data_IF_572903438187
#
_entry.id   IF_572903438187
#
_cell.length_a   1.000
_cell.length_b   1.000
_cell.length_c   1.000
_cell.angle_alpha   90.00
_cell.angle_beta   90.00
_cell.angle_gamma   90.00
#
_symmetry.space_group_name_H-M   'P 1'
#
loop_
_entity.id
_entity.type
_entity.pdbx_description
1 polymer ?
#
# COMPACT_ATOMS: atom_id res chain seq x y z
N UNK A 1 8.31 -8.05 -10.26
CA UNK A 1 8.22 -7.09 -9.42
C UNK A 1 8.93 -5.73 -10.31
N UNK A 2 8.23 -4.39 -9.62
CA UNK A 2 9.62 -2.95 -9.99
C UNK A 2 10.04 -3.21 -8.38
N UNK A 3 11.25 -2.78 -8.67
CA UNK A 3 12.42 -2.27 -7.76
C UNK A 3 11.44 -1.56 -6.62
N UNK A 4 11.82 -1.21 -5.59
CA UNK A 4 11.38 -0.63 -4.71
C UNK A 4 11.71 1.42 -4.94
N UNK A 5 12.52 1.55 -5.50
CA UNK A 5 12.62 3.00 -6.19
C UNK A 5 11.59 3.63 -7.05
N UNK A 6 11.31 2.68 -8.27
CA UNK A 6 10.34 2.45 -8.74
C UNK A 6 8.83 2.29 -8.62
N UNK A 7 8.84 1.51 -6.88
CA UNK A 7 7.20 1.60 -7.10
C UNK A 7 7.13 3.38 -6.12
N UNK A 8 8.30 2.97 -5.26
CA UNK A 8 7.83 4.53 -4.63
C UNK A 8 7.84 5.71 -5.72
N UNK A 9 8.44 6.19 -6.41
CA UNK A 9 8.41 7.33 -7.47
C UNK A 9 6.62 6.70 -8.56
N UNK A 10 6.43 5.63 -8.47
CA UNK A 10 5.11 5.26 -9.16
C UNK A 10 4.07 6.31 -8.47
N UNK A 11 4.24 5.37 -6.92
CA UNK A 11 3.25 5.78 -6.44
C UNK A 11 3.09 7.07 -5.64
N UNK A 12 4.18 7.80 -5.42
CA UNK A 12 4.25 9.12 -4.50
C UNK A 12 4.98 10.03 -5.52
N UNK A 13 5.89 10.00 -6.21
CA UNK A 13 6.60 10.78 -6.85
C UNK A 13 8.01 11.15 -6.21
N UNK A 14 8.35 12.02 -6.32
CA UNK A 14 9.63 12.48 -5.51
C UNK A 14 9.29 12.61 -4.01
N UNK A 15 8.56 12.29 -3.23
CA UNK A 15 7.74 12.24 -1.85
C UNK A 15 9.09 11.79 -0.98
N UNK A 16 9.75 12.61 0.11
CA UNK A 16 10.20 11.78 1.21
C UNK A 16 9.69 10.66 1.62
N UNK A 17 10.44 9.55 1.54
CA UNK A 17 9.77 8.17 2.24
C UNK A 17 10.81 7.56 2.92
N UNK A 18 10.64 7.15 3.82
CA UNK A 18 11.12 6.51 4.97
C UNK A 18 11.40 4.79 4.77
N UNK A 19 11.91 3.83 4.97
CA UNK A 19 12.03 2.76 5.13
C UNK A 19 12.38 1.17 5.39
N UNK A 20 11.42 0.09 5.49
CA UNK A 20 12.86 -0.44 6.53
C UNK A 20 12.24 -2.25 5.64
N UNK A 21 13.13 -3.45 5.31
CA UNK A 21 13.24 -4.43 5.22
C UNK A 21 13.89 -5.11 5.46
N UNK A 22 13.80 -6.54 5.58
CA UNK A 22 14.86 -7.51 5.77
C UNK A 22 16.17 -7.83 4.92
N UNK A 23 15.76 -8.08 3.50
CA UNK A 23 16.83 -8.00 2.68
C UNK A 23 17.07 -6.67 1.63
N UNK A 24 18.62 -6.49 1.55
CA UNK A 24 18.83 -4.78 0.37
C UNK A 24 17.51 -5.36 -0.50
N UNK A 25 17.91 -5.99 -1.61
CA UNK A 25 16.70 -6.38 -2.75
C UNK A 25 15.52 -6.76 -2.79
N UNK A 26 14.71 -5.74 -3.31
CA UNK A 26 13.38 -5.36 -2.60
C UNK A 26 12.48 -7.08 -3.48
N UNK A 27 13.12 -7.67 -4.41
CA UNK A 27 12.50 -9.01 -4.81
C UNK A 27 12.66 -9.92 -3.83
N UNK A 28 13.84 -9.60 -3.16
CA UNK A 28 14.71 -10.97 -2.23
C UNK A 28 13.88 -10.40 -0.57
N UNK A 29 13.30 -9.72 0.14
CA UNK A 29 12.69 -9.25 0.83
C UNK A 29 11.37 -9.88 1.08
N UNK A 30 11.34 -10.27 2.66
CA UNK A 30 10.20 -11.04 2.79
C UNK A 30 8.84 -9.80 3.70
N UNK A 31 9.56 -8.84 3.80
CA UNK A 31 8.86 -7.59 3.96
C UNK A 31 9.36 -6.09 3.77
N UNK A 32 8.39 -4.99 3.37
CA UNK A 32 9.08 -4.21 2.89
C UNK A 32 7.59 -2.68 3.37
N UNK A 33 8.35 -2.25 5.14
CA UNK A 33 7.42 -1.10 5.26
C UNK A 33 7.97 0.52 4.62
N UNK A 34 6.89 0.82 4.43
CA UNK A 34 7.11 2.32 3.71
C UNK A 34 6.34 3.44 4.63
N UNK A 35 7.00 4.56 4.61
CA UNK A 35 6.49 6.09 5.71
C UNK A 35 6.64 7.40 4.67
N UNK A 36 5.83 7.50 4.36
CA UNK A 36 5.82 9.10 3.86
C UNK A 36 5.74 10.05 4.86
N UNK A 37 6.95 10.71 5.24
CA UNK A 37 7.87 12.08 5.72
C UNK A 37 7.19 13.47 5.68
N UNK A 38 5.69 13.16 5.94
CA UNK A 38 5.03 14.70 5.83
C UNK A 38 5.50 15.91 6.14
N UNK A 39 6.34 15.85 7.35
CA UNK A 39 6.74 17.09 7.62
C UNK A 39 7.69 17.30 7.23
N UNK A 40 8.82 16.82 6.26
CA UNK A 40 9.68 17.02 5.18
C UNK A 40 9.24 17.64 4.44
N UNK A 41 7.83 17.50 3.32
CA UNK A 41 7.17 18.24 3.04
C UNK A 41 6.47 19.25 3.34
N UNK A 42 6.02 19.73 4.14
CA UNK A 42 5.62 20.62 5.00
C UNK A 42 5.46 20.95 6.50
N UNK A 43 6.30 22.03 6.64
CA UNK A 43 6.61 22.09 8.39
C UNK A 43 4.78 22.25 9.56
N UNK A 44 4.00 22.48 8.61
CA UNK A 44 2.46 22.58 9.12
C UNK A 44 2.18 21.02 10.10
N UNK A 45 2.62 20.11 9.34
CA UNK A 45 2.41 18.40 9.40
C UNK A 45 2.68 18.38 11.30
N UNK A 46 3.59 19.05 11.60
CA UNK A 46 4.35 18.96 13.43
C UNK A 46 2.52 19.24 14.00
N UNK A 47 2.23 20.09 13.51
CA UNK A 47 1.00 20.50 14.65
C UNK A 47 -0.28 19.49 14.37
N UNK A 48 -0.33 18.49 13.04
CA UNK A 48 -1.48 17.45 13.39
C UNK A 48 -0.94 16.09 13.54
N UNK A 49 0.40 15.85 13.26
CA UNK A 49 0.92 14.16 13.76
C UNK A 49 0.26 13.81 15.01
N UNK A 50 -0.93 13.04 14.56
CA UNK A 50 -1.70 12.53 15.34
C UNK A 50 -1.87 11.10 15.43
N UNK A 51 -1.02 10.63 14.08
CA UNK A 51 -0.56 9.08 13.70
C UNK A 51 0.31 8.98 12.65
N UNK A 52 0.80 8.33 12.34
CA UNK A 52 2.13 8.12 11.63
C UNK A 52 2.46 6.68 10.93
N UNK A 53 1.13 6.42 10.64
CA UNK A 53 1.43 4.94 10.36
C UNK A 53 2.46 3.93 8.99
N UNK A 54 3.06 3.18 9.48
CA UNK A 54 3.69 2.46 8.04
C UNK A 54 3.17 1.70 7.42
N UNK A 55 3.00 2.12 5.75
CA UNK A 55 2.12 0.65 5.09
C UNK A 55 3.83 -0.34 4.76
N UNK A 56 2.73 -1.41 5.46
CA UNK A 56 3.49 -2.57 5.07
C UNK A 56 3.09 -3.77 3.86
N UNK A 57 3.98 -4.00 3.14
CA UNK A 57 4.09 -4.66 1.98
C UNK A 57 4.74 -6.09 2.10
N UNK A 58 3.98 -7.19 2.77
CA UNK A 58 4.24 -8.57 3.06
C UNK A 58 4.14 -9.80 1.84
N UNK A 59 5.10 -10.49 1.59
CA UNK A 59 5.16 -11.34 0.42
C UNK A 59 5.82 -12.89 1.33
N UNK A 60 4.45 -13.64 0.56
CA UNK A 60 4.44 -14.75 0.86
C UNK A 60 4.48 -15.46 -0.07
N UNK A 61 5.25 -16.89 -0.06
CA UNK A 61 5.56 -17.78 -0.91
C UNK A 61 5.86 -19.16 -0.42
N UNK A 62 5.93 -19.84 -1.76
CA UNK A 62 6.17 -21.86 -0.85
C UNK A 62 5.31 -21.72 0.29
N UNK A 63 6.07 -22.49 1.44
CA UNK A 63 5.25 -23.15 2.95
C UNK A 63 4.57 -21.70 3.51
N UNK A 64 5.41 -21.04 3.77
CA UNK A 64 4.89 -19.65 4.38
C UNK A 64 3.48 -19.25 3.80
N UNK A 65 3.10 -19.38 2.03
CA UNK A 65 2.07 -18.92 1.41
C UNK A 65 1.08 -20.38 1.80
N UNK A 66 1.10 -21.67 1.49
CA UNK A 66 0.61 -22.45 1.95
C UNK A 66 0.31 -22.83 3.58
N UNK A 67 0.79 -22.24 4.32
CA UNK A 67 0.02 -21.93 5.42
C UNK A 67 -1.05 -20.87 5.66
N UNK A 68 -0.96 -19.68 4.71
CA UNK A 68 -1.78 -18.80 5.47
C UNK A 68 -2.69 -19.23 4.69
N UNK A 69 -2.61 -19.65 3.35
CA UNK A 69 -4.56 -20.19 3.22
C UNK A 69 -4.49 -21.46 3.66
N UNK A 70 -4.20 -22.17 4.50
CA UNK A 70 -4.70 -23.26 4.73
C UNK A 70 -5.83 -22.63 5.97
N UNK A 71 -4.61 -21.99 7.09
CA UNK A 71 -5.23 -21.13 8.72
C UNK A 71 -6.55 -20.43 8.42
N UNK A 72 -6.39 -20.08 6.88
CA UNK A 72 -7.48 -19.01 6.99
C UNK A 72 -8.83 -19.79 6.84
N UNK A 73 -9.14 -20.60 5.58
CA UNK A 73 -10.05 -21.65 5.40
C UNK A 73 -10.87 -21.04 4.54
N UNK A 74 -10.26 -19.56 4.05
CA UNK A 74 -11.27 -19.14 2.85
C UNK A 74 -10.81 -19.92 1.78
N UNK A 75 -11.68 -20.03 0.62
CA UNK A 75 -11.87 -20.04 -0.66
C UNK A 75 -11.55 -19.27 -1.28
N UNK A 76 -10.04 -18.99 -1.65
CA UNK A 76 -9.23 -18.33 -2.10
C UNK A 76 -9.70 -18.47 -3.84
N UNK A 77 -9.93 -17.78 -4.67
CA UNK A 77 -10.50 -17.60 -5.85
C UNK A 77 -9.64 -17.61 -7.34
N UNK A 78 -8.68 -18.21 -6.60
CA UNK A 78 -7.64 -18.76 -7.68
C UNK A 78 -6.99 -19.77 -7.29
N UNK A 79 -5.92 -20.71 -7.93
CA UNK A 79 -5.02 -21.56 -7.69
C UNK A 79 -3.97 -20.88 -7.36
N UNK A 80 -3.39 -20.89 -6.23
CA UNK A 80 -2.52 -20.19 -5.83
C UNK A 80 -0.68 -20.82 -6.21
N UNK A 81 -0.81 -22.18 -5.92
CA UNK A 81 0.21 -22.67 -6.31
C UNK A 81 1.52 -22.36 -6.99
N UNK A 82 2.63 -22.30 -6.84
CA UNK A 82 3.89 -21.70 -7.28
C UNK A 82 3.58 -19.76 -7.19
N UNK A 83 2.80 -19.42 -6.94
CA UNK A 83 2.43 -17.90 -6.69
C UNK A 83 3.52 -17.40 -5.73
N UNK A 84 3.58 -15.70 -5.43
CA UNK A 84 3.51 -15.12 -4.59
C UNK A 84 2.41 -14.33 -4.19
N UNK A 85 1.57 -14.15 -2.86
CA UNK A 85 0.88 -13.36 -2.60
C UNK A 85 1.67 -12.06 -1.90
N UNK A 86 0.96 -11.13 -2.33
CA UNK A 86 1.73 -9.84 -1.59
C UNK A 86 0.14 -8.80 -1.09
N UNK A 87 0.57 -9.13 0.46
CA UNK A 87 -0.51 -8.10 1.56
C UNK A 87 -0.17 -6.83 1.35
N UNK A 88 -0.73 -6.08 1.38
CA UNK A 88 -0.55 -4.39 1.71
C UNK A 88 -1.46 -3.88 2.48
N UNK A 89 -1.05 -3.36 3.51
CA UNK A 89 -2.21 -2.82 4.83
C UNK A 89 -1.44 -1.57 5.79
N UNK A 90 -2.15 -0.96 6.60
CA UNK A 90 -1.57 -0.31 7.26
C UNK A 90 -1.62 -0.57 8.90
N UNK A 91 -0.39 -0.43 9.15
CA UNK A 91 -0.08 -1.44 10.34
C UNK A 91 -0.65 -1.00 11.61
N UNK A 92 -0.69 0.26 11.94
CA UNK A 92 -1.99 1.04 13.01
C UNK A 92 -2.88 1.63 12.48
N UNK A 93 -3.88 0.89 11.90
CA UNK A 93 -4.85 2.35 11.26
C UNK A 93 -4.27 3.34 10.21
N UNK A 94 -5.16 4.57 10.26
CA UNK A 94 -4.28 5.85 9.41
C UNK A 94 -5.29 7.28 9.46
N UNK A 95 -5.25 8.00 9.12
CA UNK A 95 -5.97 9.04 8.85
C UNK A 95 -6.76 8.81 7.66
N UNK A 96 -7.55 9.55 6.66
CA UNK A 96 -8.76 9.73 5.60
C UNK A 96 -7.10 9.65 4.15
N UNK A 97 -5.82 10.43 4.85
CA UNK A 97 -4.82 10.84 3.96
C UNK A 97 -3.88 9.38 4.02
N UNK A 98 -3.78 8.84 5.25
CA UNK A 98 -3.26 7.40 4.87
C UNK A 98 -3.59 6.37 4.14
N UNK A 99 -4.82 6.72 4.14
CA UNK A 99 -5.62 5.57 3.25
C UNK A 99 -5.42 5.52 1.51
N UNK A 100 -5.43 7.14 1.37
CA UNK A 100 -5.44 7.35 0.03
C UNK A 100 -3.67 7.42 -0.29
N UNK A 101 -2.85 7.53 0.48
CA UNK A 101 -1.33 6.72 0.28
C UNK A 101 -1.48 5.01 -0.08
N UNK A 102 -1.46 4.49 1.18
CA UNK A 102 -2.47 3.11 0.41
C UNK A 102 -2.48 2.37 -0.82
N UNK A 103 -4.01 3.36 -0.98
CA UNK A 103 -5.04 3.23 -1.86
C UNK A 103 -3.69 3.91 -3.65
N UNK A 104 -2.98 4.74 -3.31
CA UNK A 104 -2.26 4.69 -4.22
C UNK A 104 -1.40 3.68 -4.76
N UNK A 105 -0.35 3.54 -3.91
CA UNK A 105 0.59 2.39 -3.79
C UNK A 105 0.05 0.98 -4.45
N UNK A 106 -0.86 0.40 -3.92
CA UNK A 106 -1.58 -0.37 -4.59
C UNK A 106 -2.22 -0.56 -6.18
N UNK A 107 -2.84 1.30 -6.56
CA UNK A 107 -2.55 1.43 -7.89
C UNK A 107 -1.65 0.94 -8.74
N UNK A 108 -0.55 1.38 -8.49
CA UNK A 108 0.85 0.65 -8.94
C UNK A 108 0.47 -0.49 -9.55
N UNK A 109 0.18 -1.78 -8.89
CA UNK A 109 0.07 -2.74 -9.50
C UNK A 109 -1.00 -3.35 -9.94
N UNK A 110 -2.05 -2.27 -10.09
CA UNK A 110 -3.52 -2.53 -11.40
C UNK A 110 -3.21 -2.40 -12.98
N UNK A 111 -3.66 -3.56 -13.48
CA UNK A 111 -3.37 -3.55 -15.01
C UNK A 111 -1.89 -4.94 -15.59
N UNK A 112 -1.26 -5.15 -14.02
CA UNK A 112 -0.20 -5.60 -14.78
C UNK A 112 -0.37 -7.09 -12.93
N UNK A 113 -0.88 -7.25 -12.21
CA UNK A 113 -1.23 -8.26 -11.33
C UNK A 113 -2.80 -8.17 -11.06
N UNK A 114 -3.41 -9.66 -10.53
CA UNK A 114 -4.64 -9.33 -10.24
C UNK A 114 -4.45 -8.81 -8.60
N UNK A 115 -5.77 -7.86 -7.94
CA UNK A 115 -5.36 -7.29 -7.02
C UNK A 115 -6.55 -7.64 -6.64
N UNK A 116 -6.78 -7.79 -5.23
CA UNK A 116 -7.84 -8.47 -4.61
C UNK A 116 -7.40 -7.26 -3.34
N UNK A 117 -9.40 -7.15 -2.72
CA UNK A 117 -9.54 -6.43 -1.50
C UNK A 117 -10.40 -7.35 -0.27
N UNK A 118 -9.95 -7.24 0.58
CA UNK A 118 -10.38 -7.81 1.68
C UNK A 118 -11.61 -7.14 2.60
N UNK A 119 -12.94 -7.39 2.53
CA UNK A 119 -13.57 -6.55 3.15
C UNK A 119 -14.53 -7.31 3.94
N UNK A 120 -15.35 -8.24 3.28
CA UNK A 120 -16.49 -9.49 3.85
C UNK A 120 -16.00 -10.79 3.31
N UNK A 121 -15.13 -10.72 2.06
CA UNK A 121 -14.72 -11.81 1.97
C UNK A 121 -13.55 -11.27 0.71
N UNK A 122 -12.92 -11.97 -0.20
CA UNK A 122 -11.83 -11.74 -1.04
C UNK A 122 -12.78 -11.46 -2.35
N UNK A 123 -12.31 -10.30 -2.72
CA UNK A 123 -13.51 -9.65 -3.89
C UNK A 123 -11.74 -9.05 -5.36
N UNK A 124 -12.12 -9.50 -6.48
CA UNK A 124 -11.40 -9.23 -7.47
C UNK A 124 -11.42 -7.69 -7.23
N UNK A 125 -10.10 -6.23 -7.89
CA UNK A 125 -10.74 -5.00 -8.17
C UNK A 125 -10.81 -5.22 -9.02
N UNK A 126 -12.22 -4.44 -9.35
CA UNK A 126 -12.92 -4.13 -11.01
C UNK A 126 -12.07 -2.84 -11.61
N UNK A 127 -12.37 -2.64 -13.04
CA UNK A 127 -11.62 -1.32 -13.73
C UNK A 127 -12.44 -0.55 -13.09
N UNK A 128 -13.79 -0.50 -12.76
CA UNK A 128 -14.57 0.68 -11.78
C UNK A 128 -13.55 1.21 -10.86
N UNK A 129 -13.38 0.07 -9.92
CA UNK A 129 -13.08 0.38 -8.51
C UNK A 129 -12.09 1.01 -8.91
N UNK A 130 -10.94 0.48 -9.57
CA UNK A 130 -9.52 1.07 -10.33
C UNK A 130 -9.77 2.44 -10.59
N UNK A 131 -10.41 2.81 -11.44
CA UNK A 131 -10.95 4.15 -12.06
C UNK A 131 -11.08 5.44 -10.69
N UNK A 132 -11.88 4.98 -9.76
CA UNK A 132 -11.70 5.58 -8.11
C UNK A 132 -10.67 5.52 -7.50
N UNK A 133 -9.88 4.78 -7.55
CA UNK A 133 -8.50 4.94 -6.56
C UNK A 133 -7.83 6.39 -7.08
N UNK A 134 -7.17 7.43 -6.29
CA UNK A 134 -6.38 8.51 -5.99
C UNK A 134 -5.35 8.55 -7.48
N UNK A 135 -5.75 9.87 -7.93
CA UNK A 135 -4.23 10.12 -9.09
C UNK A 135 -2.76 10.60 -7.99
N UNK A 136 -1.75 10.04 -8.50
CA UNK A 136 -0.89 10.33 -7.65
C UNK A 136 -0.71 12.54 -7.02
N UNK A 137 -0.76 13.10 -8.49
CA UNK A 137 -0.87 14.43 -8.23
C UNK A 137 -2.07 14.82 -7.26
N UNK A 138 -3.11 14.29 -7.26
CA UNK A 138 -4.31 14.55 -6.04
C UNK A 138 -3.58 14.06 -4.53
N UNK A 139 -2.89 12.97 -4.50
CA UNK A 139 -2.22 12.63 -3.19
C UNK A 139 -1.12 13.26 -2.58
N UNK A 140 -0.12 14.05 -3.89
CA UNK A 140 0.64 15.10 -3.86
C UNK A 140 -0.35 16.34 -3.08
N UNK A 141 -1.08 17.05 -3.68
CA UNK A 141 -1.71 18.13 -3.64
C UNK A 141 -2.00 17.89 -2.37
N UNK A 142 -2.75 16.89 -1.50
CA UNK A 142 -3.24 16.87 0.05
C UNK A 142 -2.31 16.32 0.66
N UNK A 143 -1.42 15.70 0.45
CA UNK A 143 -0.05 16.10 1.24
C UNK A 143 0.56 17.56 1.07
N UNK A 144 0.67 18.38 0.46
CA UNK A 144 1.07 19.67 0.41
C UNK A 144 0.25 20.35 1.20
N UNK A 145 -1.32 20.85 1.22
CA UNK A 145 -2.43 21.73 1.98
C UNK A 145 -2.69 20.83 3.42
N UNK A 146 -1.77 19.55 3.78
CA UNK A 146 -1.74 19.59 5.26
C UNK A 146 -3.02 18.83 5.38
N UNK A 147 -3.82 18.33 4.67
CA UNK A 147 -5.56 17.96 4.84
C UNK A 147 -5.29 16.61 5.03
N UNK A 148 -6.05 15.84 6.30
CA UNK A 148 -6.11 14.84 6.95
C UNK A 148 -7.68 14.20 6.55
N UNK A 149 -8.32 15.40 5.98
CA UNK A 149 -10.22 14.61 5.64
C UNK A 149 -9.94 14.54 4.69
N UNK A 150 -11.09 13.65 4.38
CA UNK A 150 -11.81 14.36 2.88
C UNK A 150 -12.34 15.29 3.25
N UNK A 151 -12.17 16.65 2.36
CA UNK A 151 -13.02 17.85 2.76
C UNK A 151 -14.63 17.48 2.40
N UNK A 152 -15.67 17.92 2.84
CA UNK A 152 -16.68 17.71 2.93
C UNK A 152 -17.46 16.24 2.94
N UNK A 153 -18.24 15.98 3.18
CA UNK A 153 -19.88 16.47 3.38
C UNK A 153 -20.53 14.58 2.94
#
# INVERSE_FOLDING_TARGET
MPDREILVSRAWGDVPVSYIQDQEAFNDCSFLDLKVNKWELNREWSAKQNSEPWIRIEKLKGAALDDFLHRDGSLWPVDLAEKTLMIIELDEGGSALDHCLLLRLVSVFLGQFKVYRWSDGIEEVSEEIAASLPAQQAVLERLIRCEQAASGE
#
